data_IF_889964305266
#
_entry.id   IF_889964305266
#
_cell.length_a   1.000
_cell.length_b   1.000
_cell.length_c   1.000
_cell.angle_alpha   90.00
_cell.angle_beta   90.00
_cell.angle_gamma   90.00
#
_symmetry.space_group_name_H-M   'P 1'
#
loop_
_entity.id
_entity.type
_entity.pdbx_description
1 polymer ?
#
# COMPACT_ATOMS: atom_id res chain seq x y z
N UNK A 1 -0.25 -22.07 20.78
CA UNK A 1 0.42 -20.99 20.89
C UNK A 1 -0.07 -19.38 20.89
N UNK A 2 -1.14 -18.95 20.09
CA UNK A 2 -1.49 -17.81 19.85
C UNK A 2 -2.57 -17.46 21.23
N UNK A 3 -3.17 -18.41 21.97
CA UNK A 3 -4.13 -18.14 23.03
C UNK A 3 -2.93 -18.45 24.44
N UNK A 4 -2.07 -18.80 24.38
CA UNK A 4 -0.81 -19.43 24.95
C UNK A 4 0.23 -17.58 25.61
N UNK A 5 0.04 -17.31 24.28
CA UNK A 5 1.17 -16.36 24.05
C UNK A 5 0.47 -14.72 24.13
N UNK A 6 -0.95 -15.05 24.35
CA UNK A 6 -1.70 -13.44 24.25
C UNK A 6 -1.14 -12.57 23.16
N UNK A 7 -0.79 -12.83 21.63
CA UNK A 7 -1.13 -12.95 20.83
C UNK A 7 -1.98 -11.90 20.35
N UNK A 8 -1.70 -10.40 19.82
CA UNK A 8 -3.34 -10.06 19.47
C UNK A 8 -2.92 -8.96 17.86
N UNK A 9 -1.78 -9.37 17.46
CA UNK A 9 -1.74 -8.67 16.15
C UNK A 9 -0.99 -10.10 15.34
N UNK A 10 -1.24 -10.56 14.61
CA UNK A 10 -0.60 -11.08 13.08
C UNK A 10 -0.22 -10.86 11.88
N UNK A 11 1.22 -10.63 11.42
CA UNK A 11 0.88 -10.01 9.98
C UNK A 11 1.39 -11.31 9.08
N UNK A 12 0.39 -11.53 8.18
CA UNK A 12 0.55 -12.56 7.32
C UNK A 12 1.07 -12.44 5.73
N UNK A 13 2.30 -12.91 5.76
CA UNK A 13 3.56 -12.97 4.57
C UNK A 13 3.33 -13.95 3.43
N UNK A 14 2.10 -14.65 3.31
CA UNK A 14 2.53 -15.87 3.49
C UNK A 14 2.30 -16.01 1.54
N UNK A 15 1.07 -16.56 1.15
CA UNK A 15 0.10 -16.75 0.13
C UNK A 15 -1.25 -16.37 0.15
N UNK A 16 -1.54 -15.58 -0.97
CA UNK A 16 -3.34 -15.82 -1.36
C UNK A 16 -4.17 -16.38 -0.84
N UNK A 17 -3.67 -17.90 -0.63
CA UNK A 17 -4.05 -19.12 -0.67
C UNK A 17 -4.20 -20.28 0.85
N UNK A 18 -2.71 -19.01 1.21
CA UNK A 18 -2.31 -19.70 2.53
C UNK A 18 -2.95 -18.79 3.60
N UNK A 19 -3.17 -17.28 3.08
CA UNK A 19 -4.25 -16.51 3.57
C UNK A 19 -5.36 -16.97 4.09
N UNK A 20 -5.86 -16.88 3.20
CA UNK A 20 -7.77 -17.69 3.16
C UNK A 20 -7.56 -18.51 3.85
N UNK A 21 -7.10 -19.75 4.01
CA UNK A 21 -6.80 -20.94 5.08
C UNK A 21 -6.24 -19.71 6.38
N UNK A 22 -5.51 -19.32 6.71
CA UNK A 22 -5.21 -18.60 8.22
C UNK A 22 -6.49 -17.96 8.82
N UNK A 23 -6.57 -17.14 7.79
CA UNK A 23 -7.63 -16.39 8.09
C UNK A 23 -9.59 -16.80 8.97
N UNK A 24 -9.65 -18.22 7.95
CA UNK A 24 -10.68 -18.71 8.97
C UNK A 24 -9.92 -19.25 10.09
N UNK A 25 -9.14 -19.99 10.00
CA UNK A 25 -8.62 -21.11 11.61
C UNK A 25 -8.19 -19.89 12.61
N UNK A 26 -7.84 -18.44 12.47
CA UNK A 26 -7.71 -17.17 13.35
C UNK A 26 -9.11 -16.44 13.68
N UNK A 27 -10.28 -16.90 13.26
CA UNK A 27 -11.57 -16.16 12.97
C UNK A 27 -11.46 -16.13 14.43
N UNK A 28 -12.06 -17.15 15.36
CA UNK A 28 -12.36 -17.65 16.76
C UNK A 28 -11.00 -17.04 17.49
N UNK A 29 -10.21 -16.62 17.47
CA UNK A 29 -9.33 -15.92 18.43
C UNK A 29 -9.39 -14.32 18.07
N UNK A 30 -8.90 -13.78 19.16
CA UNK A 30 -8.96 -12.29 19.48
C UNK A 30 -7.68 -11.52 18.86
N UNK A 31 -7.47 -12.43 17.39
CA UNK A 31 -6.37 -11.70 17.08
C UNK A 31 -6.79 -10.39 15.61
N UNK A 32 -6.16 -9.49 15.50
CA UNK A 32 -6.29 -8.76 14.34
C UNK A 32 -4.81 -9.11 13.10
N UNK A 33 -5.65 -9.28 11.95
CA UNK A 33 -4.49 -9.76 10.82
C UNK A 33 -4.07 -8.57 9.95
N UNK A 34 -2.99 -8.44 9.88
CA UNK A 34 -2.26 -7.84 8.89
C UNK A 34 -1.91 -8.71 7.54
N UNK A 35 -2.97 -8.06 6.25
CA UNK A 35 -2.77 -9.03 5.04
C UNK A 35 -1.60 -8.94 4.25
N UNK A 36 -0.71 -8.94 4.04
CA UNK A 36 0.41 -8.61 2.95
C UNK A 36 0.62 -9.25 1.59
N UNK A 37 -0.62 -10.36 1.82
CA UNK A 37 -0.82 -11.38 0.37
C UNK A 37 -1.83 -10.63 -0.35
N UNK A 38 -1.98 -10.59 -1.63
CA UNK A 38 -3.04 -9.99 -2.92
C UNK A 38 -4.17 -11.14 -2.75
N UNK A 39 -4.74 -11.54 -1.15
CA UNK A 39 -5.76 -12.80 -0.99
C UNK A 39 -6.74 -11.21 -1.12
N UNK A 40 -7.11 -10.02 -0.77
CA UNK A 40 -8.01 -9.42 -1.08
C UNK A 40 -8.90 -9.66 0.24
N UNK A 41 -8.71 -9.74 1.21
CA UNK A 41 -9.43 -9.98 2.45
C UNK A 41 -9.80 -8.84 3.29
N UNK A 42 -10.98 -8.40 3.50
CA UNK A 42 -10.88 -7.54 4.65
C UNK A 42 -11.00 -6.14 3.42
N UNK A 43 -10.90 -5.01 4.26
CA UNK A 43 -10.78 -3.88 3.69
C UNK A 43 -8.84 -2.90 3.19
N UNK A 44 -8.97 -2.75 2.19
CA UNK A 44 -7.80 -2.07 1.64
C UNK A 44 -7.22 -1.01 2.64
N UNK A 45 -5.38 -1.38 3.17
CA UNK A 45 -4.99 -0.03 3.99
C UNK A 45 -4.13 0.41 3.19
N UNK A 46 -4.21 1.56 3.13
CA UNK A 46 -3.08 2.60 2.81
C UNK A 46 -2.61 3.66 4.25
N UNK A 47 -1.78 3.47 4.47
CA UNK A 47 -1.94 3.97 6.39
C UNK A 47 -1.46 5.79 6.23
N UNK A 48 -1.32 6.04 5.27
CA UNK A 48 -1.49 7.93 5.10
C UNK A 48 -2.68 8.03 4.69
N UNK A 49 -3.35 7.36 4.06
CA UNK A 49 -4.98 7.58 3.56
C UNK A 49 -6.19 7.14 4.72
N UNK A 50 -6.03 6.11 4.92
CA UNK A 50 -7.15 5.48 5.20
C UNK A 50 -7.04 4.23 6.92
N UNK A 51 -5.86 4.18 7.20
CA UNK A 51 -5.44 3.48 8.40
C UNK A 51 -6.58 3.73 9.84
N UNK A 52 -6.56 5.11 9.95
CA UNK A 52 -7.55 4.94 10.99
C UNK A 52 -9.19 4.93 10.54
N UNK A 53 -9.82 4.91 9.31
CA UNK A 53 -10.74 4.21 8.94
C UNK A 53 -10.87 2.71 9.29
N UNK A 54 -9.89 2.14 9.21
CA UNK A 54 -9.84 0.57 9.76
C UNK A 54 -10.14 0.55 11.06
N UNK A 55 -10.44 0.90 12.16
CA UNK A 55 -10.37 1.06 13.36
C UNK A 55 -11.81 0.59 13.77
N UNK A 56 -12.55 -0.63 13.25
CA UNK A 56 -13.90 -0.91 13.56
C UNK A 56 -13.81 -2.23 14.05
N UNK A 57 -14.77 -2.84 13.50
CA UNK A 57 -14.86 -4.69 13.48
C UNK A 57 -14.07 -5.58 12.47
N UNK A 58 -13.57 -5.15 12.07
CA UNK A 58 -12.55 -5.51 11.04
C UNK A 58 -11.65 -6.51 11.90
N UNK A 59 -11.50 -7.70 11.33
CA UNK A 59 -10.80 -8.76 12.33
C UNK A 59 -9.48 -8.83 10.90
N UNK A 60 -9.41 -8.23 9.51
CA UNK A 60 -8.26 -8.50 8.43
C UNK A 60 -8.66 -6.94 8.03
N UNK A 61 -7.32 -6.60 7.86
CA UNK A 61 -6.99 -5.03 6.66
C UNK A 61 -5.96 -5.96 5.61
N UNK A 62 -5.75 -5.92 4.89
CA UNK A 62 -5.18 -6.09 3.61
C UNK A 62 -4.34 -4.80 2.78
N UNK A 63 -2.97 -5.24 3.12
CA UNK A 63 -2.23 -4.46 2.53
C UNK A 63 -1.80 -3.70 0.90
N UNK A 64 -2.77 -4.35 0.48
CA UNK A 64 -3.09 -4.06 -1.33
C UNK A 64 -1.80 -4.87 -1.60
N UNK A 65 -0.40 -4.19 -2.18
CA UNK A 65 0.74 -4.86 -3.22
C UNK A 65 1.75 -3.45 -2.52
N UNK A 66 3.00 -4.15 -3.05
CA UNK A 66 4.01 -2.91 -2.95
C UNK A 66 3.74 -1.78 -4.13
N UNK A 67 3.59 -2.12 -4.99
CA UNK A 67 2.91 -0.86 -5.70
C UNK A 67 1.83 -0.29 -5.46
N UNK A 68 0.82 -0.79 -4.54
CA UNK A 68 0.03 -0.16 -4.49
C UNK A 68 0.16 0.83 -3.15
N UNK A 69 1.21 0.02 -1.94
CA UNK A 69 1.99 1.36 -1.32
C UNK A 69 2.48 2.27 -1.41
N UNK A 70 2.97 2.11 -2.44
CA UNK A 70 4.30 2.97 -3.48
C UNK A 70 3.48 4.11 -4.17
N UNK A 71 2.42 4.33 -4.59
CA UNK A 71 1.46 4.67 -5.52
C UNK A 71 -0.16 5.49 -4.70
N UNK A 72 -0.90 4.51 -4.29
CA UNK A 72 -2.02 5.21 -4.08
C UNK A 72 -1.79 6.35 -3.09
N UNK A 73 -1.01 6.68 -2.13
CA UNK A 73 -0.98 7.65 -1.50
C UNK A 73 -0.82 8.46 -2.07
N UNK A 74 -0.49 9.14 -3.72
CA UNK A 74 0.06 9.85 -4.37
C UNK A 74 -1.33 10.33 -5.73
N UNK A 75 -2.34 8.76 -5.70
CA UNK A 75 -3.60 8.97 -6.49
C UNK A 75 -4.77 9.59 -5.47
N UNK A 76 -4.18 9.31 -4.07
CA UNK A 76 -5.17 9.93 -3.57
C UNK A 76 -4.75 11.66 -3.06
N UNK A 77 -3.41 11.89 -3.14
CA UNK A 77 -3.51 13.40 -2.66
C UNK A 77 -3.43 14.29 -3.78
N UNK A 78 -4.13 13.51 -5.26
CA UNK A 78 -4.72 14.20 -6.36
C UNK A 78 -6.09 13.88 -5.82
N UNK A 79 -6.74 13.12 -5.76
CA UNK A 79 -7.85 12.74 -5.63
C UNK A 79 -9.05 13.91 -4.84
N UNK A 80 -8.05 14.00 -3.61
CA UNK A 80 -8.46 14.28 -2.22
C UNK A 80 -8.49 16.41 -2.62
N UNK A 81 -7.80 16.60 -3.39
CA UNK A 81 -8.17 17.80 -3.95
C UNK A 81 -9.11 18.42 -4.81
N UNK A 82 -9.34 17.69 -5.87
CA UNK A 82 -10.52 16.92 -7.13
C UNK A 82 -10.87 15.85 -7.64
N UNK A 83 -12.12 15.67 -7.93
CA UNK A 83 -12.32 14.36 -8.57
C UNK A 83 -11.29 13.97 -9.78
N UNK A 84 -11.32 12.67 -9.52
CA UNK A 84 -10.33 11.89 -10.98
C UNK A 84 -11.06 10.74 -11.42
N UNK A 85 -11.53 10.86 -12.57
CA UNK A 85 -11.66 10.57 -13.63
C UNK A 85 -11.12 8.79 -13.77
N UNK A 86 -9.57 9.16 -13.67
CA UNK A 86 -8.77 7.88 -14.32
C UNK A 86 -8.06 8.38 -13.65
N UNK A 87 -7.17 7.05 -13.36
CA UNK A 87 -5.93 6.48 -12.83
C UNK A 87 -5.37 5.38 -13.24
N UNK A 88 -3.93 5.97 -13.64
CA UNK A 88 -2.52 4.26 -13.83
C UNK A 88 -1.19 4.85 -13.19
N UNK A 89 -1.28 3.69 -12.59
CA UNK A 89 -0.16 3.57 -12.08
C UNK A 89 1.03 2.29 -12.96
N UNK A 90 2.36 2.67 -13.45
CA UNK A 90 3.39 1.80 -13.29
C UNK A 90 4.26 1.73 -12.44
N UNK A 91 4.67 0.61 -11.68
CA UNK A 91 5.29 -0.06 -11.20
C UNK A 91 6.52 -0.76 -11.24
N UNK A 92 8.05 0.03 -11.26
CA UNK A 92 8.95 -0.88 -12.25
C UNK A 92 9.98 -1.03 -10.99
N UNK A 93 10.26 -2.55 -10.75
CA UNK A 93 10.54 -2.94 -9.50
C UNK A 93 11.84 -4.17 -10.33
N UNK A 94 13.09 -3.95 -9.33
CA UNK A 94 14.37 -4.85 -10.01
C UNK A 94 13.83 -6.67 -9.52
N UNK A 95 14.73 -7.16 -11.00
CA UNK A 95 13.72 -8.56 -10.93
C UNK A 95 14.80 -9.40 -9.86
N UNK A 96 15.61 -8.90 -9.16
CA UNK A 96 16.59 -9.47 -8.08
C UNK A 96 15.33 -9.26 -6.79
N UNK A 97 14.38 -8.83 -6.86
CA UNK A 97 13.76 -8.10 -5.63
C UNK A 97 12.30 -8.97 -5.61
N UNK A 98 11.92 -9.73 -6.62
CA UNK A 98 10.66 -10.15 -7.23
C UNK A 98 10.66 -11.57 -6.65
N UNK A 99 10.43 -12.17 -5.55
CA UNK A 99 9.94 -13.55 -5.57
C UNK A 99 9.03 -14.45 -6.14
N UNK A 100 8.90 -15.99 -5.91
CA UNK A 100 8.41 -17.07 -6.67
C UNK A 100 6.94 -16.47 -6.59
N UNK A 101 6.55 -16.04 -5.59
CA UNK A 101 5.29 -16.78 -5.53
C UNK A 101 4.63 -15.14 -6.33
N UNK A 102 4.89 -13.68 -6.57
CA UNK A 102 4.43 -12.38 -6.76
C UNK A 102 4.53 -13.04 -8.53
N UNK A 103 5.49 -14.06 -8.77
CA UNK A 103 6.17 -14.22 -10.70
C UNK A 103 4.65 -15.17 -10.99
N UNK A 104 3.99 -15.99 -9.81
CA UNK A 104 3.20 -16.56 -9.90
C UNK A 104 1.65 -16.10 -10.33
N UNK A 105 1.64 -14.82 -9.20
CA UNK A 105 0.23 -13.96 -9.40
C UNK A 105 0.25 -12.98 -9.51
N UNK A 106 0.80 -12.47 -11.17
CA UNK A 106 0.75 -11.02 -11.62
C UNK A 106 -0.91 -10.29 -11.75
N UNK A 107 -1.76 -11.30 -12.10
CA UNK A 107 -3.18 -11.24 -12.16
C UNK A 107 -3.69 -10.89 -11.23
N UNK A 108 -3.24 -11.35 -9.64
CA UNK A 108 -3.87 -11.28 -8.33
C UNK A 108 -3.22 -9.44 -8.01
N UNK A 109 -1.98 -9.53 -8.19
CA UNK A 109 -1.16 -7.86 -7.78
C UNK A 109 -1.83 -6.97 -8.74
N UNK A 110 -2.17 -7.43 -9.97
CA UNK A 110 -3.07 -6.16 -10.92
C UNK A 110 -4.08 -5.68 -10.12
N UNK A 111 -5.22 -6.98 -9.99
CA UNK A 111 -6.40 -6.74 -9.49
C UNK A 111 -7.01 -6.06 -8.27
N UNK A 112 -5.76 -6.17 -7.11
CA UNK A 112 -6.19 -6.00 -6.19
C UNK A 112 -5.24 -4.41 -6.35
N UNK A 113 -4.11 -3.92 -6.58
CA UNK A 113 -3.62 -2.67 -7.03
C UNK A 113 -4.85 -2.03 -7.85
N UNK A 114 -5.12 -2.50 -8.93
CA UNK A 114 -6.96 -1.54 -9.28
C UNK A 114 -7.56 -1.36 -8.39
N UNK A 115 -8.15 -2.13 -7.70
CA UNK A 115 -9.12 -2.20 -6.82
C UNK A 115 -8.72 -1.21 -5.94
N UNK A 116 -7.41 -1.23 -5.12
CA UNK A 116 -7.22 -0.33 -4.21
C UNK A 116 -6.93 0.81 -5.15
N UNK A 117 -6.88 1.51 -6.23
CA UNK A 117 -6.43 2.55 -6.71
C UNK A 117 -7.89 3.33 -6.47
N UNK A 118 -9.30 2.52 -6.82
CA UNK A 118 -10.46 2.37 -6.75
C UNK A 118 -10.70 3.04 -5.97
N UNK A 119 -10.66 2.29 -4.63
CA UNK A 119 -11.11 2.50 -3.19
C UNK A 119 -10.91 3.32 -2.24
N UNK A 120 -9.37 3.40 -2.26
CA UNK A 120 -8.60 3.85 -1.45
C UNK A 120 -8.29 5.13 -2.04
N UNK A 121 -7.91 4.54 -3.31
CA UNK A 121 -7.25 6.35 -3.92
C UNK A 121 -8.73 7.03 -4.30
N UNK A 122 -9.41 6.62 -4.29
CA UNK A 122 -11.10 7.39 -4.80
C UNK A 122 -10.86 8.08 -6.16
N UNK A 123 -10.76 7.06 -7.36
CA UNK A 123 -10.92 7.26 -8.40
C UNK A 123 -12.03 6.55 -9.22
N UNK A 124 -12.61 7.09 -10.27
CA UNK A 124 -13.47 6.12 -11.05
C UNK A 124 -12.86 4.87 -11.53
N UNK A 125 -11.73 4.64 -11.95
CA UNK A 125 -11.57 4.02 -12.61
C UNK A 125 -10.04 4.01 -13.05
N UNK A 126 -9.10 2.91 -12.30
CA UNK A 126 -8.17 2.54 -11.92
C UNK A 126 -7.46 1.53 -13.24
N UNK A 127 -6.16 1.57 -13.15
CA UNK A 127 -5.22 0.54 -13.64
C UNK A 127 -3.74 0.55 -13.43
N UNK A 128 -3.31 -0.56 -13.23
CA UNK A 128 -2.09 -1.44 -12.46
C UNK A 128 -1.17 -1.59 -13.70
N UNK A 129 0.00 -1.74 -13.79
CA UNK A 129 1.30 -1.65 -14.38
C UNK A 129 2.34 -2.25 -13.60
N UNK A 130 2.76 -3.62 -13.79
CA UNK A 130 3.63 -3.70 -12.86
C UNK A 130 4.92 -4.44 -13.95
N UNK A 131 6.33 -3.55 -13.98
CA UNK A 131 7.15 -4.01 -14.82
C UNK A 131 8.51 -4.46 -13.87
N UNK A 132 8.86 -5.63 -14.40
CA UNK A 132 10.03 -6.62 -13.63
C UNK A 132 11.24 -6.39 -14.52
N UNK A 133 12.10 -5.27 -13.91
CA UNK A 133 13.50 -4.89 -14.76
C UNK A 133 14.42 -5.43 -14.40
N UNK A 134 15.30 -6.18 -15.37
CA UNK A 134 16.26 -7.46 -15.02
C UNK A 134 17.60 -6.47 -15.49
N UNK A 135 17.64 -5.37 -14.90
CA UNK A 135 19.09 -4.66 -15.37
C UNK A 135 20.00 -5.53 -13.96
N UNK A 136 21.08 -5.14 -14.59
CA UNK A 136 21.94 -5.25 -13.82
C UNK A 136 23.47 -4.39 -13.58
N UNK A 137 24.04 -3.58 -12.58
CA UNK A 137 23.11 -3.63 -11.30
C UNK A 137 21.75 -3.48 -11.09
N UNK A 138 20.78 -4.05 -10.27
CA UNK A 138 19.57 -3.58 -10.19
C UNK A 138 19.18 -2.38 -9.51
N UNK A 139 18.04 -1.80 -10.45
CA UNK A 139 17.48 -0.57 -10.06
C UNK A 139 16.85 -0.41 -9.05
N UNK A 140 16.71 0.73 -8.63
CA UNK A 140 15.75 1.00 -7.19
C UNK A 140 14.34 0.93 -7.89
N UNK A 141 13.39 0.74 -7.05
CA UNK A 141 12.18 0.62 -7.66
C UNK A 141 11.93 2.36 -7.87
N UNK A 142 10.57 2.26 -9.10
CA UNK A 142 10.46 3.15 -9.26
C UNK A 142 8.62 3.21 -10.22
N UNK A 143 8.34 4.20 -9.82
CA UNK A 143 6.54 4.16 -9.81
C UNK A 143 6.81 5.75 -10.99
N UNK A 144 5.58 5.66 -11.45
CA UNK A 144 4.85 6.55 -12.77
C UNK A 144 3.07 6.21 -12.20
N UNK A 145 2.67 7.72 -11.69
CA UNK A 145 1.52 7.74 -11.41
C UNK A 145 0.62 8.84 -12.87
N UNK A 146 -0.20 8.02 -13.31
CA UNK A 146 -1.12 9.31 -13.91
C UNK A 146 -2.42 9.61 -13.26
N UNK A 147 -3.04 10.60 -13.12
CA UNK A 147 -4.39 10.84 -12.96
C UNK A 147 -5.15 11.66 -13.60
N UNK A 148 -6.29 11.75 -14.18
CA UNK A 148 -6.65 12.21 -15.37
C UNK A 148 -7.76 13.05 -14.78
N UNK A 149 -7.53 14.30 -14.07
CA UNK A 149 -8.70 14.78 -13.31
C UNK A 149 -10.26 15.70 -14.21
N UNK A 150 -11.40 15.49 -13.89
CA UNK A 150 -12.57 15.83 -14.69
C UNK A 150 -12.91 16.85 -15.46
N UNK A 151 -11.60 17.83 -14.35
CA UNK A 151 -12.10 19.11 -14.71
C UNK A 151 -10.20 19.82 -14.86
N UNK A 152 -9.82 20.82 -15.42
CA UNK A 152 -8.46 21.35 -14.97
C UNK A 152 -7.90 21.81 -13.77
N UNK A 153 -6.73 21.15 -13.64
CA UNK A 153 -6.27 21.01 -12.22
C UNK A 153 -5.62 21.97 -11.58
N UNK A 154 -6.10 22.15 -10.54
CA UNK A 154 -5.30 23.05 -9.44
C UNK A 154 -3.95 22.74 -9.33
N UNK A 155 -3.46 23.18 -10.37
CA UNK A 155 -1.47 22.94 -9.97
C UNK A 155 -0.91 23.07 -8.81
N UNK A 156 -1.17 24.25 -7.54
CA UNK A 156 -0.63 24.73 -6.90
C UNK A 156 -1.56 24.01 -5.69
N UNK A 157 -2.76 23.69 -5.82
CA UNK A 157 -3.56 22.45 -4.34
C UNK A 157 -2.73 21.29 -4.41
N UNK A 158 -3.04 20.84 -5.87
CA UNK A 158 -2.44 19.16 -6.25
C UNK A 158 -0.60 19.38 -5.44
N UNK A 159 0.31 20.12 -6.47
CA UNK A 159 1.31 20.06 -5.71
C UNK A 159 1.97 20.27 -3.91
N UNK A 160 0.86 21.12 -3.31
CA UNK A 160 1.21 21.34 -1.75
C UNK A 160 0.34 20.05 -1.30
N UNK A 161 -0.34 19.48 -1.53
CA UNK A 161 -1.16 17.74 -0.92
C UNK A 161 -0.44 16.80 -1.76
N UNK A 162 0.13 16.57 -2.97
CA UNK A 162 1.29 15.36 -3.30
C UNK A 162 2.87 15.74 -2.33
N UNK A 163 3.19 16.63 -1.70
CA UNK A 163 4.31 16.85 -1.29
C UNK A 163 4.24 17.00 0.12
N UNK A 164 2.92 16.91 0.88
CA UNK A 164 1.94 16.64 2.31
C UNK A 164 2.51 15.46 2.49
N UNK A 165 1.83 14.65 1.22
CA UNK A 165 1.47 13.03 1.67
C UNK A 165 2.99 12.33 1.46
N UNK A 166 3.82 13.04 0.46
CA UNK A 166 5.18 12.51 0.35
C UNK A 166 5.49 12.59 1.95
N UNK A 167 5.68 13.45 2.75
CA UNK A 167 6.16 13.67 4.26
C UNK A 167 5.34 12.79 5.10
N UNK A 168 4.20 12.38 4.61
CA UNK A 168 3.26 11.73 5.68
C UNK A 168 3.83 9.69 5.60
N UNK A 169 4.24 9.61 4.17
CA UNK A 169 4.75 8.32 4.02
C UNK A 169 6.67 8.06 4.52
N UNK A 170 7.29 9.68 4.31
CA UNK A 170 8.38 9.48 4.75
C UNK A 170 8.94 9.19 6.26
N UNK A 171 7.62 9.31 7.23
CA UNK A 171 7.99 8.88 8.57
C UNK A 171 7.96 7.33 8.83
N UNK A 172 7.48 6.58 7.73
CA UNK A 172 7.82 5.18 8.17
C UNK A 172 8.43 4.50 6.59
N UNK A 173 8.84 4.81 5.64
CA UNK A 173 9.54 4.85 5.11
C UNK A 173 10.42 6.27 4.20
N UNK A 174 11.73 6.37 4.64
CA UNK A 174 12.74 7.41 4.75
C UNK A 174 13.03 7.45 3.12
N UNK A 175 13.10 6.15 2.49
CA UNK A 175 13.59 6.51 1.25
C UNK A 175 12.77 6.70 0.03
N UNK A 176 11.32 7.04 0.62
CA UNK A 176 9.85 7.41 -0.33
C UNK A 176 10.71 8.98 -1.03
N UNK A 177 11.18 9.11 -2.17
CA UNK A 177 11.18 10.33 -2.67
C UNK A 177 10.48 10.82 -4.20
N UNK A 178 9.92 11.78 -4.13
CA UNK A 178 9.58 12.59 -5.55
C UNK A 178 10.54 12.98 -6.37
N UNK A 179 10.52 12.49 -7.45
CA UNK A 179 11.22 12.69 -8.42
C UNK A 179 11.39 14.21 -8.89
N UNK A 180 10.55 14.16 -10.25
CA UNK A 180 10.21 15.75 -10.52
C UNK A 180 8.89 15.66 -10.28
N UNK A 181 8.91 16.84 -9.33
CA UNK A 181 7.19 17.06 -9.04
C UNK A 181 6.16 17.31 -9.73
N UNK A 182 5.07 17.44 -9.76
CA UNK A 182 3.71 17.26 -10.58
C UNK A 182 4.09 17.39 -11.71
N UNK A 183 3.74 17.04 -12.71
CA UNK A 183 3.83 17.52 -13.96
C UNK A 183 2.63 17.72 -14.78
N UNK A 184 1.98 18.82 -15.05
CA UNK A 184 0.69 19.04 -15.55
C UNK A 184 0.56 18.72 -17.14
N UNK A 185 -0.28 18.57 -17.73
CA UNK A 185 -0.53 18.45 -19.44
C UNK A 185 -1.59 18.57 -19.93
N UNK A 186 -2.88 19.74 -19.78
CA UNK A 186 -4.01 19.56 -19.81
C UNK A 186 -4.78 19.04 -18.37
N UNK A 187 -5.62 18.11 -19.07
CA UNK A 187 -6.36 17.35 -17.55
C UNK A 187 -5.11 16.53 -16.51
N UNK A 188 -4.08 15.95 -17.27
CA UNK A 188 -3.35 14.90 -17.28
C UNK A 188 -2.19 15.76 -16.03
N UNK A 189 -2.36 15.05 -14.34
CA UNK A 189 -1.54 15.21 -13.30
C UNK A 189 -0.45 13.73 -13.68
N UNK A 190 0.58 13.99 -13.52
CA UNK A 190 1.77 12.75 -13.87
C UNK A 190 2.68 13.26 -12.51
N UNK A 191 2.85 11.84 -12.00
CA UNK A 191 3.52 12.12 -10.50
C UNK A 191 5.01 10.66 -10.53
N UNK A 192 6.55 10.56 -10.13
CA UNK A 192 7.27 10.45 -10.53
C UNK A 192 8.23 9.75 -8.96
N UNK A 193 7.85 8.92 -9.05
CA UNK A 193 8.13 8.26 -7.49
C UNK A 193 9.79 7.52 -7.34
N UNK A 194 10.39 7.19 -6.51
CA UNK A 194 11.38 6.20 -6.40
C UNK A 194 11.00 5.96 -4.53
N UNK A 195 11.58 4.81 -4.60
CA UNK A 195 11.64 3.93 -3.37
C UNK A 195 12.55 3.26 -3.03
N UNK A 196 13.92 3.75 -2.31
CA UNK A 196 15.07 3.28 -2.06
C UNK A 196 14.43 2.46 -0.42
N UNK A 197 15.03 1.23 -0.52
CA UNK A 197 14.96 0.99 0.46
C UNK A 197 16.34 0.86 1.78
N UNK A 198 15.95 0.82 2.80
CA UNK A 198 17.02 0.79 4.17
C UNK A 198 18.27 0.36 4.03
N UNK A 199 18.45 -1.08 3.48
CA UNK A 199 19.92 -1.32 2.78
C UNK A 199 20.48 -2.18 4.30
N UNK A 200 19.37 -2.52 5.52
CA UNK A 200 19.25 -3.01 6.61
C UNK A 200 18.94 -4.41 6.58
N UNK A 201 18.61 -5.24 6.12
CA UNK A 201 18.18 -6.65 5.61
C UNK A 201 18.66 -7.20 4.40
N UNK A 202 18.00 -5.76 3.94
CA UNK A 202 17.65 -6.14 2.29
C UNK A 202 18.50 -5.24 1.57
N UNK A 203 18.84 -5.35 0.10
CA UNK A 203 19.60 -4.39 -0.42
C UNK A 203 18.63 -2.96 -0.77
N UNK A 204 19.53 -1.93 -1.05
CA UNK A 204 18.50 -0.74 -1.40
C UNK A 204 17.77 -0.82 -2.56
N UNK A 205 17.88 -1.33 -3.47
CA UNK A 205 17.07 -1.44 -4.35
C UNK A 205 15.64 -2.84 -4.39
N UNK A 206 16.03 -3.07 -2.99
CA UNK A 206 14.57 -4.04 -2.82
C UNK A 206 13.71 -2.82 -1.89
N UNK A 207 13.62 -1.86 -2.42
CA UNK A 207 12.54 -0.59 -1.86
C UNK A 207 10.46 -1.37 -1.78
N UNK A 208 10.45 -1.70 -2.97
CA UNK A 208 9.35 -3.00 -2.68
C UNK A 208 8.92 -3.59 -1.71
N UNK A 209 10.04 -4.34 -0.94
CA UNK A 209 9.91 -5.20 -0.53
C UNK A 209 9.39 -4.21 1.24
N UNK A 210 10.49 -3.38 1.32
CA UNK A 210 10.74 -2.27 2.54
C UNK A 210 9.55 -1.47 2.71
N UNK A 211 9.41 -1.18 1.67
CA UNK A 211 7.48 -0.55 1.50
C UNK A 211 6.83 -1.14 2.23
N UNK A 212 6.78 -2.22 1.85
CA UNK A 212 5.51 -3.47 2.54
C UNK A 212 5.72 -3.93 3.46
N UNK A 213 6.97 -4.20 3.82
CA UNK A 213 6.81 -4.18 5.51
C UNK A 213 6.67 -3.16 6.69
N UNK A 214 7.17 -1.93 6.25
CA UNK A 214 7.37 -0.67 6.95
C UNK A 214 5.62 -0.01 7.18
N UNK A 215 4.75 -0.46 6.01
CA UNK A 215 3.36 0.11 5.74
C UNK A 215 3.04 -1.20 6.84
N UNK A 216 3.14 -2.27 6.67
CA UNK A 216 2.27 -3.33 7.84
C UNK A 216 3.16 -3.09 9.29
N UNK A 217 4.28 -2.90 9.74
CA UNK A 217 4.54 -2.45 10.59
C UNK A 217 3.92 -0.93 11.66
N UNK A 218 3.44 -0.30 10.53
CA UNK A 218 2.87 0.69 10.91
C UNK A 218 1.73 1.01 11.21
N UNK A 219 0.56 -0.06 10.43
CA UNK A 219 -0.11 -0.37 10.76
C UNK A 219 -0.47 -1.24 12.01
N UNK A 220 0.57 -2.29 12.61
CA UNK A 220 0.41 -2.89 13.45
C UNK A 220 0.42 -1.84 15.01
N UNK A 221 1.50 -1.08 14.86
CA UNK A 221 1.71 0.23 15.69
C UNK A 221 0.87 0.89 16.43
N UNK A 222 -0.33 1.33 15.04
CA UNK A 222 -1.60 1.91 15.35
C UNK A 222 -2.35 1.11 15.87
N UNK A 223 -2.75 -0.10 15.61
CA UNK A 223 -3.61 -1.31 16.17
C UNK A 223 -3.06 -1.29 17.57
N UNK A 224 -2.28 -2.05 17.73
CA UNK A 224 -1.63 -2.13 18.86
C UNK A 224 -1.67 -0.54 19.93
N UNK A 225 -1.69 0.11 19.50
CA UNK A 225 -1.78 2.09 20.49
C UNK A 225 -2.61 1.70 20.47
N UNK A 226 -4.35 1.72 19.31
CA UNK A 226 -5.54 1.56 20.24
C UNK A 226 -6.20 0.37 20.98
N UNK A 227 -5.40 -0.55 20.83
CA UNK A 227 -5.89 -1.88 21.60
C UNK A 227 -5.69 -1.48 23.22
N UNK A 228 -4.66 -0.56 23.38
CA UNK A 228 -3.73 -0.44 24.64
C UNK A 228 -4.63 0.53 25.46
N UNK A 229 -4.98 1.65 24.55
CA UNK A 229 -6.12 2.23 24.95
C UNK A 229 -7.60 2.07 25.05
N UNK A 230 -7.73 1.18 24.89
CA UNK A 230 -9.22 0.45 25.03
C UNK A 230 -10.12 0.56 23.93
N UNK A 231 -9.90 1.50 23.01
CA UNK A 231 -10.74 1.66 21.87
C UNK A 231 -11.16 0.86 20.59
N UNK A 232 -9.38 -0.03 20.48
CA UNK A 232 -10.07 -1.29 19.57
C UNK A 232 -10.10 -2.54 20.56
N UNK A 233 -11.71 -2.84 20.65
CA UNK A 233 -11.50 -4.21 21.17
C UNK A 233 -11.90 -5.44 20.35
N UNK A 234 -10.52 -6.62 20.55
CA UNK A 234 -10.56 -7.75 19.98
C UNK A 234 -11.31 -8.67 20.59
N UNK A 235 -11.94 -8.42 20.86
CA UNK A 235 -13.54 -9.49 21.55
C UNK A 235 -13.27 -10.34 20.57
N UNK A 236 -13.83 -11.67 21.01
CA UNK A 236 -14.45 -12.81 19.47
C UNK A 236 -15.81 -12.03 19.38
N UNK A 237 -16.08 -11.70 18.04
CA UNK A 237 -17.74 -11.25 17.62
C UNK A 237 -18.32 -13.03 17.81
N UNK A 238 -19.22 -13.07 18.43
CA UNK A 238 -19.65 -14.14 19.29
C UNK A 238 -21.03 -14.64 17.84
#
# INVERSE_FOLDING_TARGET
>A
HIQDDKIQIVLDATSAKAHRINFQALREFSVMMIDLTPAAIGPYCIPPVNLHDQLGDHRNVNMVSCGGQATIPMVAAVSQVQPVEYSEIVATVASASIGPGTRANFDEFTRTTRAGIEQVGNVKKGKAIIIINPADPPIIMRDTIHCLTENAPDEKAITESIRTMVKEVQKYVPGYTLKNGPVFDGRRVSVFMEVEGLGDYLPKYAGNLDIMTAAALRTGELFAEEIDKGTLNLQAAH
#
